data_IF_469406472628
#
_entry.id   IF_469406472628
#
_cell.length_a   1.000
_cell.length_b   1.000
_cell.length_c   1.000
_cell.angle_alpha   90.00
_cell.angle_beta   90.00
_cell.angle_gamma   90.00
#
_symmetry.space_group_name_H-M   'P 1'
#
loop_
_entity.id
_entity.type
_entity.pdbx_description
1 polymer ?
#
# COMPACT_ATOMS: atom_id res chain seq x y z
N UNK A 1 44.86 -35.33 34.78
CA UNK A 1 44.68 -34.39 35.61
C UNK A 1 44.97 -32.76 35.19
N UNK A 2 44.38 -31.79 34.47
CA UNK A 2 44.68 -30.74 34.40
C UNK A 2 43.17 -30.09 33.04
N UNK A 3 41.90 -29.77 33.42
CA UNK A 3 40.89 -29.42 32.70
C UNK A 3 41.76 -27.67 32.97
N UNK A 4 42.12 -26.99 31.68
CA UNK A 4 41.68 -25.63 31.53
C UNK A 4 41.02 -25.37 30.72
N UNK A 5 39.82 -24.99 31.33
CA UNK A 5 38.88 -24.69 30.36
C UNK A 5 39.22 -23.23 30.00
N UNK A 6 38.36 -23.66 28.31
CA UNK A 6 38.66 -22.16 27.90
C UNK A 6 37.18 -21.48 27.78
N UNK A 7 37.58 -20.32 27.96
CA UNK A 7 36.67 -19.31 28.67
C UNK A 7 35.58 -18.83 27.79
N UNK A 8 35.60 -18.74 26.33
CA UNK A 8 35.16 -18.18 25.28
C UNK A 8 34.31 -19.08 24.31
N UNK A 9 34.27 -20.45 24.50
CA UNK A 9 33.19 -21.18 23.85
C UNK A 9 31.95 -20.96 24.62
N UNK A 10 31.25 -19.78 24.03
CA UNK A 10 29.93 -19.76 24.52
C UNK A 10 29.40 -18.51 24.38
N UNK A 11 29.94 -17.25 23.73
CA UNK A 11 28.89 -15.99 23.22
C UNK A 11 29.32 -15.51 21.26
N UNK A 12 28.73 -16.73 20.56
CA UNK A 12 28.03 -16.64 19.52
C UNK A 12 27.01 -15.97 20.07
N UNK A 13 26.91 -14.84 20.64
CA UNK A 13 25.81 -14.33 20.89
C UNK A 13 24.74 -14.21 19.16
N UNK A 14 23.47 -15.17 19.08
CA UNK A 14 23.03 -15.39 17.79
C UNK A 14 22.53 -14.01 18.08
N UNK A 15 22.12 -12.77 18.50
CA UNK A 15 21.99 -11.43 17.83
C UNK A 15 21.82 -11.07 16.52
N UNK A 16 21.62 -12.10 15.55
CA UNK A 16 20.42 -12.14 14.97
C UNK A 16 19.12 -11.47 15.46
N UNK A 17 19.11 -10.26 16.07
CA UNK A 17 17.97 -9.23 15.97
C UNK A 17 17.19 -9.96 14.40
N UNK A 18 16.32 -10.43 14.92
CA UNK A 18 15.40 -11.15 13.34
C UNK A 18 15.17 -9.33 13.21
N UNK A 19 16.06 -9.23 11.66
CA UNK A 19 15.15 -8.33 10.72
C UNK A 19 13.82 -8.01 10.61
N UNK A 20 13.30 -7.60 11.72
CA UNK A 20 11.63 -7.42 11.38
C UNK A 20 11.62 -7.39 10.11
N UNK A 21 11.47 -8.31 9.27
CA UNK A 21 10.73 -7.94 7.69
C UNK A 21 9.66 -7.21 7.37
N UNK A 22 9.96 -5.78 7.36
CA UNK A 22 8.66 -4.80 7.73
C UNK A 22 8.56 -4.41 6.39
N UNK A 23 8.19 -5.48 5.98
CA UNK A 23 7.67 -5.36 4.23
C UNK A 23 5.79 -5.01 4.66
N UNK A 24 5.25 -5.63 5.70
CA UNK A 24 4.01 -5.33 6.15
C UNK A 24 3.50 -3.70 5.80
N UNK A 25 3.95 -2.87 6.18
CA UNK A 25 3.95 -1.62 6.21
C UNK A 25 3.83 -0.81 4.60
N UNK A 26 5.17 -1.55 3.90
CA UNK A 26 5.13 -1.26 2.76
C UNK A 26 4.18 -1.82 1.76
N UNK A 27 3.97 -2.97 2.21
CA UNK A 27 2.88 -3.46 0.96
C UNK A 27 1.76 -3.54 1.60
N UNK A 28 1.11 -2.88 2.75
CA UNK A 28 0.01 -1.64 3.16
C UNK A 28 -0.45 -0.73 2.25
N UNK A 29 1.03 0.23 2.05
CA UNK A 29 0.67 1.13 1.36
C UNK A 29 0.96 1.15 -0.37
N UNK A 30 1.49 -0.34 -1.06
CA UNK A 30 1.62 -0.27 -2.26
C UNK A 30 -0.34 -1.21 -2.41
N UNK A 31 -0.61 -1.48 -1.87
CA UNK A 31 -1.45 -2.34 -1.65
C UNK A 31 -3.01 -0.87 -1.67
N UNK A 32 -2.78 0.41 -0.78
CA UNK A 32 -3.72 1.66 -0.96
C UNK A 32 -3.32 2.00 -2.13
N UNK A 33 -2.06 2.90 -2.58
CA UNK A 33 -1.99 2.88 -3.94
C UNK A 33 -2.63 2.42 -4.91
N UNK A 34 -2.52 1.21 -5.05
CA UNK A 34 -3.14 -0.04 -6.50
C UNK A 34 -4.35 0.20 -6.38
N UNK A 35 -5.48 0.34 -5.20
CA UNK A 35 -6.35 0.31 -5.08
C UNK A 35 -6.83 1.74 -5.42
N UNK A 36 -6.21 2.75 -4.59
CA UNK A 36 -6.70 4.20 -5.35
C UNK A 36 -6.28 4.00 -7.16
N UNK A 37 -5.47 4.39 -7.94
CA UNK A 37 -5.59 4.03 -9.25
C UNK A 37 -6.36 3.99 -9.63
N UNK A 38 -6.42 1.83 -9.34
CA UNK A 38 -7.77 1.27 -9.95
C UNK A 38 -9.04 1.64 -9.92
N UNK A 39 -9.30 2.37 -8.53
CA UNK A 39 -10.65 3.20 -8.91
C UNK A 39 -10.97 4.55 -9.54
N UNK A 40 -9.32 5.16 -9.72
CA UNK A 40 -9.61 6.37 -10.15
C UNK A 40 -9.59 6.30 -11.92
N UNK A 41 -9.12 5.14 -12.56
CA UNK A 41 -8.97 4.83 -13.42
C UNK A 41 -10.28 4.40 -13.66
N UNK A 42 -10.91 3.35 -13.46
CA UNK A 42 -12.66 2.95 -13.12
C UNK A 42 -13.71 4.32 -13.46
N UNK A 43 -13.26 5.25 -12.55
CA UNK A 43 -14.13 6.37 -12.49
C UNK A 43 -14.00 7.50 -13.74
N UNK A 44 -12.66 7.32 -14.33
CA UNK A 44 -12.69 8.47 -15.39
C UNK A 44 -13.30 7.54 -16.90
N UNK A 45 -13.06 5.79 -16.92
CA UNK A 45 -13.48 5.40 -18.00
C UNK A 45 -15.25 5.53 -17.89
N UNK A 46 -15.78 5.33 -16.91
CA UNK A 46 -17.08 5.82 -16.94
C UNK A 46 -17.35 6.99 -16.78
N UNK A 47 -17.09 7.92 -16.34
CA UNK A 47 -16.83 9.29 -16.94
C UNK A 47 -16.79 9.66 -18.51
N UNK A 48 -16.15 9.21 -19.42
CA UNK A 48 -15.88 9.45 -20.48
C UNK A 48 -17.18 8.64 -21.78
N UNK A 49 -17.42 7.47 -20.60
CA UNK A 49 -18.99 6.67 -21.15
C UNK A 49 -20.08 7.78 -20.87
N UNK A 50 -20.16 8.06 -20.07
CA UNK A 50 -21.29 8.99 -19.76
C UNK A 50 -21.20 10.59 -20.96
N UNK A 51 -20.15 10.97 -21.10
CA UNK A 51 -20.16 12.19 -21.93
C UNK A 51 -20.47 11.09 -23.32
N UNK A 52 -20.04 10.19 -23.64
CA UNK A 52 -20.01 9.68 -25.34
C UNK A 52 -21.82 9.30 -24.88
N UNK A 53 -22.23 8.67 -23.97
CA UNK A 53 -23.80 8.88 -23.98
C UNK A 53 -24.80 10.20 -23.48
N UNK A 54 -23.86 10.84 -23.61
CA UNK A 54 -24.01 12.59 -23.40
C UNK A 54 -25.05 12.51 -22.21
N UNK A 55 -24.80 11.76 -20.97
CA UNK A 55 -25.60 11.48 -19.58
C UNK A 55 -25.43 12.58 -18.95
N UNK A 56 -25.74 13.49 -18.74
CA UNK A 56 -25.29 14.72 -18.10
C UNK A 56 -25.21 14.73 -16.13
N UNK A 57 -26.50 13.83 -16.28
CA UNK A 57 -26.46 13.47 -14.59
C UNK A 57 -25.89 12.36 -14.19
N UNK A 58 -25.37 11.44 -14.74
CA UNK A 58 -24.15 10.64 -14.99
C UNK A 58 -22.88 10.99 -14.73
N UNK A 59 -22.78 11.87 -15.54
CA UNK A 59 -21.47 12.81 -15.90
C UNK A 59 -21.10 13.47 -13.71
N UNK A 60 -22.31 14.20 -14.04
CA UNK A 60 -22.10 15.21 -12.19
C UNK A 60 -22.13 13.97 -11.21
N UNK A 61 -22.82 13.06 -11.10
CA UNK A 61 -22.34 12.01 -10.36
C UNK A 61 -21.25 11.37 -10.21
N UNK A 62 -20.75 11.31 -11.01
CA UNK A 62 -19.62 10.23 -10.79
C UNK A 62 -18.11 10.95 -11.30
N UNK A 63 -18.53 12.41 -11.50
CA UNK A 63 -17.67 13.44 -11.12
C UNK A 63 -17.77 13.56 -9.66
N UNK A 64 -18.48 13.58 -9.01
CA UNK A 64 -18.67 13.72 -7.55
C UNK A 64 -17.66 13.19 -7.01
N UNK A 65 -18.15 12.01 -7.23
CA UNK A 65 -17.61 10.45 -7.01
C UNK A 65 -16.10 10.56 -6.97
N UNK A 66 -15.55 11.22 -8.29
CA UNK A 66 -14.06 11.15 -8.51
C UNK A 66 -13.44 12.41 -7.46
N UNK A 67 -14.15 13.55 -7.49
CA UNK A 67 -13.57 14.33 -6.25
C UNK A 67 -13.51 14.06 -4.55
N UNK A 68 -14.35 13.12 -4.68
CA UNK A 68 -14.48 12.73 -3.08
C UNK A 68 -13.04 11.67 -2.96
N UNK A 69 -13.12 10.72 -4.00
CA UNK A 69 -11.80 9.56 -4.10
C UNK A 69 -10.64 10.72 -4.03
N UNK A 70 -10.58 11.83 -4.72
CA UNK A 70 -9.74 12.39 -4.67
C UNK A 70 -8.87 13.13 -3.10
N UNK A 71 -10.14 13.39 -2.69
CA UNK A 71 -10.10 13.98 -1.37
C UNK A 71 -9.78 13.35 -0.30
N UNK A 72 -10.05 12.18 -0.45
CA UNK A 72 -9.32 10.55 0.76
C UNK A 72 -8.49 10.50 0.59
N UNK A 73 -8.04 10.95 -0.40
CA UNK A 73 -6.31 10.13 -1.12
C UNK A 73 -5.37 11.03 -0.69
N UNK A 74 -6.08 12.34 -0.79
CA UNK A 74 -5.40 13.71 -0.52
C UNK A 74 -4.15 14.28 -1.91
N UNK A 75 -5.05 14.52 -2.98
CA UNK A 75 -4.09 15.63 -3.50
C UNK A 75 -4.56 17.11 -3.15
#
# INVERSE_FOLDING_TARGET
>A
MYEKQYPHEGAILFNQTEEKNSYGPLAEKVLEQAIFQFQKQKLMEKIDEALIARNKALFFELSTQYNELLKKYGA
#
